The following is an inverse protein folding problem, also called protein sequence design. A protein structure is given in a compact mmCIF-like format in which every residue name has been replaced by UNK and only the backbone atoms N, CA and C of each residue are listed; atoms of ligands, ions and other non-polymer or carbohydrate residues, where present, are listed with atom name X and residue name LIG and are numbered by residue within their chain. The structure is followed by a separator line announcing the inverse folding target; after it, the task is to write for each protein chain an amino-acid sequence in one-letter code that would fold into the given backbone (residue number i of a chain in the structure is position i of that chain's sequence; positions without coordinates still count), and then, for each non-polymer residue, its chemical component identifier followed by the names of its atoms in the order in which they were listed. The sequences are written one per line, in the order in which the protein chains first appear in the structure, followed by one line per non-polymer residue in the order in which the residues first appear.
data_IF_935298207204
#
_entry.id   IF_935298207204
#
_cell.length_a   1.000
_cell.length_b   1.000
_cell.length_c   1.000
_cell.angle_alpha   90.00
_cell.angle_beta   90.00
_cell.angle_gamma   90.00
#
_symmetry.space_group_name_H-M   'P 1'
#
loop_
_entity.id
_entity.type
_entity.pdbx_description
1 polymer ?
#
# COMPACT_ATOMS: atom_id res chain seq x y z
N UNK A 1 8.52 -19.55 -30.66
CA UNK A 1 8.64 -17.92 -30.51
C UNK A 1 8.38 -17.63 -29.23
N UNK A 2 9.01 -17.78 -27.85
CA UNK A 2 8.79 -18.08 -26.44
C UNK A 2 8.21 -15.90 -26.86
N UNK A 3 7.03 -15.69 -26.88
CA UNK A 3 7.23 -14.30 -26.64
C UNK A 3 7.48 -13.60 -24.85
N UNK A 4 8.56 -12.79 -24.75
CA UNK A 4 8.85 -12.38 -24.09
C UNK A 4 7.69 -11.36 -22.72
N UNK A 5 6.93 -12.23 -22.14
CA UNK A 5 6.14 -11.19 -20.87
C UNK A 5 6.97 -10.27 -20.25
N UNK A 6 6.15 -8.86 -20.44
CA UNK A 6 6.22 -7.74 -20.18
C UNK A 6 6.06 -7.69 -18.63
N UNK A 7 6.29 -7.85 -17.71
CA UNK A 7 6.13 -7.63 -16.32
C UNK A 7 5.69 -6.53 -16.03
N UNK A 8 4.54 -6.30 -15.16
CA UNK A 8 4.45 -5.29 -14.46
C UNK A 8 5.32 -4.61 -13.22
N UNK A 9 5.38 -3.76 -12.87
CA UNK A 9 6.42 -3.12 -11.74
C UNK A 9 6.00 -3.89 -10.63
N UNK A 10 4.67 -4.13 -10.25
CA UNK A 10 4.07 -4.57 -9.28
C UNK A 10 4.59 -6.47 -8.98
N UNK A 11 4.59 -6.99 -10.28
CA UNK A 11 5.22 -8.18 -10.59
C UNK A 11 6.89 -8.14 -10.22
N UNK A 12 7.46 -7.26 -10.78
CA UNK A 12 9.33 -7.38 -11.03
C UNK A 12 9.02 -7.17 -9.04
N UNK A 13 8.97 -6.49 -8.55
CA UNK A 13 8.74 -6.16 -6.75
C UNK A 13 8.08 -7.26 -6.41
N UNK A 14 7.26 -7.64 -6.36
CA UNK A 14 6.58 -9.30 -5.55
C UNK A 14 7.57 -10.21 -5.92
N UNK A 15 8.47 -10.24 -7.49
CA UNK A 15 9.85 -11.45 -7.69
C UNK A 15 10.90 -11.30 -6.62
N UNK A 16 11.45 -9.97 -6.78
CA UNK A 16 12.50 -9.51 -5.99
C UNK A 16 12.20 -9.95 -4.28
N UNK A 17 10.95 -9.71 -3.95
CA UNK A 17 10.64 -9.93 -2.30
C UNK A 17 10.64 -11.16 -2.48
N UNK A 18 9.94 -12.20 -3.37
CA UNK A 18 9.77 -13.47 -2.69
C UNK A 18 11.10 -14.37 -2.76
N UNK A 19 12.06 -13.53 -3.81
CA UNK A 19 13.59 -13.78 -3.75
C UNK A 19 14.17 -13.75 -2.42
N UNK A 20 14.26 -12.27 -2.25
CA UNK A 20 14.84 -12.27 -0.69
C UNK A 20 14.54 -12.98 0.72
N UNK A 21 13.01 -12.76 0.35
CA UNK A 21 12.05 -13.69 1.83
C UNK A 21 12.56 -15.69 1.59
N UNK A 22 13.16 -16.13 0.51
CA UNK A 22 12.74 -17.11 0.42
C UNK A 22 14.62 -17.96 0.67
N UNK A 23 15.44 -16.79 0.04
CA UNK A 23 16.96 -16.72 0.68
C UNK A 23 17.27 -16.56 2.27
N UNK A 24 16.32 -16.24 2.78
CA UNK A 24 16.21 -16.30 4.10
C UNK A 24 15.29 -17.62 5.00
N UNK A 25 14.67 -18.51 3.81
CA UNK A 25 13.79 -19.10 4.81
C UNK A 25 12.80 -18.90 5.70
N UNK A 26 12.37 -17.91 5.18
CA UNK A 26 11.45 -17.18 6.31
C UNK A 26 9.64 -17.19 5.82
N UNK A 27 9.35 -18.17 4.57
CA UNK A 27 8.45 -18.34 4.43
C UNK A 27 7.69 -19.16 5.33
N UNK A 28 8.37 -19.94 5.93
CA UNK A 28 7.58 -20.56 7.11
C UNK A 28 7.19 -19.42 8.31
N UNK A 29 7.41 -18.53 8.22
CA UNK A 29 6.42 -17.39 9.05
C UNK A 29 5.81 -16.34 8.32
N UNK A 30 5.34 -16.49 7.12
CA UNK A 30 4.66 -15.36 6.24
C UNK A 30 3.26 -16.16 6.17
N UNK A 31 2.80 -16.38 7.41
CA UNK A 31 1.41 -16.63 7.24
C UNK A 31 0.86 -15.87 7.02
N UNK A 32 -0.48 -15.93 6.84
CA UNK A 32 -1.23 -14.89 5.66
C UNK A 32 -1.99 -14.12 6.97
N UNK A 33 -2.04 -14.59 8.27
CA UNK A 33 -2.32 -13.26 9.67
C UNK A 33 -0.95 -13.05 9.88
N UNK A 34 0.15 -13.35 10.14
CA UNK A 34 1.42 -12.83 10.34
C UNK A 34 1.99 -11.48 9.27
N UNK A 35 1.43 -12.14 8.07
CA UNK A 35 1.42 -11.15 7.30
C UNK A 35 0.71 -9.42 6.90
N UNK A 36 -0.66 -10.07 7.56
CA UNK A 36 -1.33 -8.63 7.44
C UNK A 36 -0.94 -8.39 9.41
N UNK A 37 -0.74 -8.62 10.17
CA UNK A 37 -0.24 -8.40 11.52
C UNK A 37 1.33 -7.46 11.33
N UNK A 38 2.19 -7.51 10.13
CA UNK A 38 3.17 -7.06 9.88
C UNK A 38 2.71 -5.78 9.18
N UNK A 39 1.63 -5.59 8.47
CA UNK A 39 1.33 -4.61 7.72
C UNK A 39 0.74 -3.65 8.41
N UNK A 40 -0.13 -4.45 9.43
CA UNK A 40 -0.70 -3.29 10.82
C UNK A 40 0.52 -2.69 11.41
N UNK A 41 1.68 -3.35 11.59
CA UNK A 41 2.84 -2.64 12.51
C UNK A 41 3.22 -1.28 11.51
N UNK A 42 3.71 -1.96 10.23
CA UNK A 42 4.24 -0.94 9.88
C UNK A 42 3.27 0.75 8.96
N UNK A 43 1.76 -0.03 9.14
CA UNK A 43 1.46 0.99 9.12
C UNK A 43 1.01 1.95 10.47
N UNK A 44 1.01 1.67 11.21
CA UNK A 44 1.57 2.23 12.87
C UNK A 44 2.75 2.44 13.21
N UNK A 45 3.93 1.70 12.73
CA UNK A 45 5.26 3.52 12.23
C UNK A 45 5.21 4.33 11.06
N UNK A 46 4.51 4.16 10.24
CA UNK A 46 3.91 5.62 9.67
C UNK A 46 3.10 6.30 10.55
N UNK A 47 2.52 6.27 11.54
CA UNK A 47 1.77 6.80 12.42
C UNK A 47 2.37 7.85 13.17
N UNK A 48 3.09 6.84 13.85
CA UNK A 48 4.13 7.52 14.98
C UNK A 48 4.77 8.70 14.12
N UNK A 49 5.11 8.52 12.77
CA UNK A 49 5.82 9.60 12.47
C UNK A 49 5.05 11.19 12.49
N UNK A 50 3.64 11.25 12.48
CA UNK A 50 2.71 12.18 12.69
C UNK A 50 2.09 12.36 14.05
N UNK A 51 2.32 11.56 14.62
CA UNK A 51 1.41 11.55 16.72
C UNK A 51 1.84 12.68 17.31
N UNK A 52 3.11 13.26 17.36
CA UNK A 52 2.99 14.81 17.87
C UNK A 52 3.59 15.38 17.05
N UNK A 53 3.02 15.62 15.95
CA UNK A 53 3.51 16.93 14.97
C UNK A 53 1.83 17.67 15.34
N UNK A 54 2.04 19.29 14.83
CA UNK A 54 0.78 19.77 14.20
C UNK A 54 1.34 19.90 12.36
N UNK A 55 -0.04 19.92 12.30
CA UNK A 55 -0.12 19.85 10.47
C UNK A 55 0.85 20.57 10.21
N UNK A 56 1.08 21.81 10.29
CA UNK A 56 2.58 22.72 9.54
C UNK A 56 3.78 21.87 9.94
N UNK A 57 3.94 21.19 10.44
CA UNK A 57 5.26 20.07 11.01
C UNK A 57 5.48 19.00 9.81
N UNK A 58 3.86 18.25 9.92
CA UNK A 58 3.08 16.81 9.00
C UNK A 58 3.62 17.54 7.48
N UNK A 59 3.14 18.51 7.14
CA UNK A 59 3.56 18.95 5.89
C UNK A 59 5.05 18.94 5.50
N UNK A 60 5.13 19.31 6.49
CA UNK A 60 7.41 19.86 6.12
C UNK A 60 7.66 18.69 5.87
N UNK A 61 7.13 16.73 6.56
CA UNK A 61 8.28 15.86 6.59
C UNK A 61 8.91 15.77 5.22
N UNK A 62 8.61 15.75 3.74
CA UNK A 62 9.21 15.96 3.11
C UNK A 62 10.17 16.50 2.74
N UNK A 63 10.76 17.93 3.39
CA UNK A 63 11.44 18.45 2.97
C UNK A 63 12.70 18.02 4.27
N UNK A 64 12.26 17.28 5.22
CA UNK A 64 13.13 17.64 5.88
C UNK A 64 13.82 16.14 5.97
N UNK A 65 15.09 16.32 5.49
CA UNK A 65 15.88 15.03 5.24
C UNK A 65 15.53 13.07 5.83
N UNK A 66 16.08 13.43 7.39
CA UNK A 66 15.75 12.28 8.02
C UNK A 66 14.16 11.98 8.16
N UNK A 67 13.30 12.75 8.09
CA UNK A 67 11.87 12.61 7.87
C UNK A 67 11.37 11.94 6.83
N UNK A 68 11.77 12.56 5.63
CA UNK A 68 11.65 12.04 4.23
C UNK A 68 12.07 10.67 4.21
N UNK A 69 13.17 10.22 4.58
CA UNK A 69 13.92 9.09 4.51
C UNK A 69 12.80 8.04 5.10
N UNK A 70 12.90 8.38 6.30
CA UNK A 70 11.73 7.29 7.46
C UNK A 70 10.37 7.14 7.01
N UNK A 71 9.62 8.34 6.00
CA UNK A 71 8.80 8.24 5.59
C UNK A 71 8.29 7.58 4.16
N UNK A 72 9.26 7.42 3.26
CA UNK A 72 9.76 6.85 2.66
C UNK A 72 9.96 5.47 2.66
N UNK A 73 10.85 5.03 4.07
CA UNK A 73 10.44 3.34 4.48
C UNK A 73 9.46 3.04 4.73
N UNK A 74 8.35 3.79 5.71
CA UNK A 74 7.14 3.46 5.95
C UNK A 74 5.90 2.96 5.02
N UNK A 75 6.58 4.14 3.87
CA UNK A 75 5.46 3.75 3.10
C UNK A 75 5.85 2.33 1.84
N UNK A 76 7.34 2.17 1.79
CA UNK A 76 7.61 1.22 1.03
C UNK A 76 6.91 -0.19 1.97
N UNK A 77 7.69 -0.32 3.25
CA UNK A 77 7.22 -1.43 4.02
C UNK A 77 5.43 -1.94 3.97
N UNK A 78 5.19 -0.97 4.04
CA UNK A 78 3.43 -1.06 3.69
C UNK A 78 3.26 -1.81 2.55
N UNK A 79 4.18 -1.53 1.61
CA UNK A 79 3.84 -1.86 -0.09
C UNK A 79 4.39 -2.98 -0.07
N UNK A 80 5.18 -3.44 0.81
CA UNK A 80 5.64 -5.07 0.35
C UNK A 80 5.05 -5.66 1.29
N UNK A 81 4.63 -5.73 2.14
CA UNK A 81 3.66 -6.24 3.17
C UNK A 81 2.88 -6.43 2.30
N UNK A 82 2.02 -5.77 1.92
CA UNK A 82 0.66 -5.60 1.08
C UNK A 82 0.90 -6.51 -0.23
N UNK A 83 2.18 -6.69 -0.99
CA UNK A 83 1.92 -7.90 -1.91
C UNK A 83 2.47 -9.35 -1.42
N UNK A 84 3.43 -9.19 -0.39
CA UNK A 84 3.04 -10.54 0.06
C UNK A 84 2.02 -11.10 0.56
N UNK A 85 0.98 -10.15 0.93
CA UNK A 85 -0.18 -10.57 1.04
C UNK A 85 -1.04 -10.89 0.28
N UNK A 86 -0.87 -9.95 -0.84
CA UNK A 86 -1.68 -10.09 -2.11
C UNK A 86 -1.17 -11.98 -2.74
N UNK A 87 0.31 -11.77 -2.90
CA UNK A 87 0.90 -13.06 -3.75
C UNK A 87 0.47 -14.09 -3.06
N UNK A 88 0.55 -14.05 -1.65
CA UNK A 88 -0.23 -15.69 -0.54
C UNK A 88 -1.85 -15.37 -0.72
N UNK A 89 -2.38 -14.81 -0.89
CA UNK A 89 -3.71 -14.69 -1.11
C UNK A 89 -4.24 -15.06 -2.90
N UNK A 90 -3.53 -14.45 -3.81
CA UNK A 90 -3.58 -15.25 -5.40
C UNK A 90 -4.30 -13.94 -5.97
N UNK A 91 -4.26 -12.31 -5.13
CA UNK A 91 -4.90 -11.63 -6.10
C UNK A 91 -3.99 -10.60 -6.64
N UNK A 92 -4.42 -10.16 -7.80
CA UNK A 92 -3.76 -9.46 -8.65
C UNK A 92 -3.67 -8.32 -8.15
N UNK A 93 -3.35 -7.60 -7.41
CA UNK A 93 -3.46 -6.20 -6.80
C UNK A 93 -3.81 -4.88 -7.31
N UNK A 94 -3.13 -5.03 -9.04
CA UNK A 94 -3.47 -3.70 -9.56
C UNK A 94 -4.74 -4.13 -10.38
N UNK A 95 -4.96 -5.28 -10.72
CA UNK A 95 -6.99 -5.58 -11.28
C UNK A 95 -7.33 -4.93 -10.25
N UNK A 96 -7.52 -5.48 -8.75
CA UNK A 96 -8.24 -5.28 -7.60
C UNK A 96 -8.37 -3.60 -7.43
N UNK A 97 -7.22 -3.02 -7.38
CA UNK A 97 -7.47 -1.80 -6.99
C UNK A 97 -7.61 -0.83 -8.26
N UNK A 98 -7.66 -1.17 -9.71
CA UNK A 98 -8.67 -0.78 -11.06
C UNK A 98 -9.99 -1.00 -10.76
N UNK A 99 -10.55 -2.14 -10.72
CA UNK A 99 -12.01 -2.36 -10.18
C UNK A 99 -12.63 -1.60 -8.85
N UNK A 100 -11.38 -1.31 -7.88
CA UNK A 100 -11.87 -0.41 -6.32
C UNK A 100 -12.42 1.05 -7.25
N UNK A 101 -11.40 1.09 -7.79
CA UNK A 101 -11.62 2.79 -8.02
C UNK A 101 -12.63 2.77 -9.18
N UNK A 102 -12.84 1.91 -10.06
CA UNK A 102 -14.20 2.29 -10.72
C UNK A 102 -15.31 2.53 -9.81
N UNK A 103 -14.82 1.01 -8.99
CA UNK A 103 -16.67 0.97 -7.73
C UNK A 103 -16.83 2.53 -7.05
N UNK A 104 -15.39 2.98 -7.00
CA UNK A 104 -15.46 4.58 -5.91
C UNK A 104 -16.28 5.09 -6.89
N UNK A 105 -16.04 5.27 -8.17
CA UNK A 105 -16.46 6.23 -8.79
C UNK A 105 -17.96 6.46 -9.50
N UNK A 106 -18.47 5.23 -9.23
CA UNK A 106 -19.74 5.14 -9.17
C UNK A 106 -20.58 5.62 -7.73
N UNK A 107 -19.82 5.13 -6.42
CA UNK A 107 -20.31 5.66 -5.19
C UNK A 107 -20.34 7.05 -4.87
N UNK A 108 -19.31 7.66 -5.67
CA UNK A 108 -19.20 9.20 -5.29
C UNK A 108 -19.09 9.53 -6.84
N UNK A 109 -19.94 10.07 -7.70
CA UNK A 109 -20.14 10.73 -8.79
C UNK A 109 -19.56 11.93 -8.54
N UNK A 110 -18.70 12.93 -9.90
CA UNK A 110 -18.04 14.04 -9.47
C UNK A 110 -19.37 15.39 -8.85
N UNK A 111 -20.11 14.91 -10.07
CA UNK A 111 -21.67 16.01 -10.05
C UNK A 111 -22.17 16.20 -8.27
N UNK A 112 -22.33 15.13 -7.54
CA UNK A 112 -22.82 14.84 -6.30
C UNK A 112 -21.60 15.31 -5.12
N UNK A 113 -20.35 14.89 -5.56
CA UNK A 113 -19.33 14.56 -4.45
C UNK A 113 -18.13 15.21 -4.68
N UNK A 114 -18.33 16.79 -5.72
CA UNK A 114 -17.20 17.76 -5.59
C UNK A 114 -16.97 18.76 -4.55
N UNK A 115 -16.05 18.82 -3.77
CA UNK A 115 -16.00 19.60 -2.63
C UNK A 115 -16.68 19.22 -1.31
N UNK A 116 -17.42 17.57 -1.50
CA UNK A 116 -17.60 17.26 -0.43
C UNK A 116 -17.26 16.50 0.36
N UNK A 117 -17.30 16.72 2.08
CA UNK A 117 -16.75 15.23 2.90
C UNK A 117 -17.63 14.27 3.04
N UNK A 118 -19.11 14.41 2.35
CA UNK A 118 -20.20 13.51 2.92
C UNK A 118 -20.22 12.20 2.42
N UNK A 119 -20.29 10.76 3.10
CA UNK A 119 -20.83 9.83 3.22
C UNK A 119 -21.54 9.32 1.53
N UNK A 120 -21.24 8.63 0.60
CA UNK A 120 -22.07 8.67 -0.61
C UNK A 120 -23.30 8.20 0.01
N UNK A 121 -23.74 7.72 0.78
CA UNK A 121 -24.93 7.59 2.00
C UNK A 121 -25.86 9.11 1.93
N UNK A 122 -24.88 10.15 1.84
CA UNK A 122 -25.62 11.27 2.15
C UNK A 122 -25.49 12.46 1.00
N UNK A 123 -24.91 11.58 -0.24
CA UNK A 123 -25.05 13.01 -1.46
C UNK A 123 -26.57 13.00 -2.28
N UNK A 124 -26.69 14.08 -1.82
CA UNK A 124 -27.71 14.70 -2.57
C UNK A 124 -28.01 14.64 -4.48
#
# INVERSE_FOLDING_TARGET
MCRSVKLSDFERLTAALLEFRDARDWRQFHSLRNLITSLNLEAAELLELTQWKSDAEVEALPTEPKMAEALCDECADILLYLLLIADKAGINLAEAAHAKLAKNAEKYPVAKAFGSRAKYSELS
#
